data_IF_539842828612
#
_entry.id   IF_539842828612
#
_cell.length_a   1.000
_cell.length_b   1.000
_cell.length_c   1.000
_cell.angle_alpha   90.00
_cell.angle_beta   90.00
_cell.angle_gamma   90.00
#
_symmetry.space_group_name_H-M   'P 1'
#
loop_
_entity.id
_entity.type
_entity.pdbx_description
1 polymer ?
#
# COMPACT_ATOMS: atom_id res chain seq x y z
N UNK A 1 -17.99 5.91 -16.82
CA UNK A 1 -16.71 5.89 -17.36
C UNK A 1 -15.04 5.10 -16.68
N UNK A 2 -15.27 5.48 -15.75
CA UNK A 2 -14.13 4.71 -14.99
C UNK A 2 -14.25 3.42 -15.01
N UNK A 3 -15.32 2.72 -14.61
CA UNK A 3 -15.71 1.45 -14.99
C UNK A 3 -15.76 0.67 -15.97
N UNK A 4 -16.28 1.24 -17.20
CA UNK A 4 -16.00 0.59 -18.51
C UNK A 4 -14.06 0.49 -18.66
N UNK A 5 -13.54 1.74 -18.42
CA UNK A 5 -12.08 2.02 -18.65
C UNK A 5 -11.33 0.46 -17.74
N UNK A 6 -11.69 0.63 -16.30
CA UNK A 6 -10.61 -0.69 -15.16
C UNK A 6 -11.36 -1.62 -15.75
N UNK A 7 -12.69 -2.23 -16.48
CA UNK A 7 -12.79 -3.31 -17.13
C UNK A 7 -12.23 -3.94 -17.95
N UNK A 8 -12.45 -3.04 -19.16
CA UNK A 8 -11.00 -3.03 -20.30
C UNK A 8 -10.04 -2.91 -19.76
N UNK A 9 -9.37 -2.59 -18.88
CA UNK A 9 -7.88 -2.32 -18.49
C UNK A 9 -7.86 -3.84 -17.63
N UNK A 10 -8.22 -4.73 -16.63
CA UNK A 10 -8.54 -5.74 -16.03
C UNK A 10 -9.10 -6.89 -16.98
N UNK A 11 -9.57 -7.25 -18.05
CA UNK A 11 -9.62 -7.85 -19.03
C UNK A 11 -8.15 -7.98 -19.89
N UNK A 12 -7.94 -6.94 -20.06
CA UNK A 12 -6.23 -7.00 -21.50
C UNK A 12 -5.13 -7.42 -20.49
N UNK A 13 -5.30 -6.93 -18.86
CA UNK A 13 -3.85 -7.50 -18.08
C UNK A 13 -4.32 -8.78 -17.86
N UNK A 14 -5.97 -9.63 -17.57
CA UNK A 14 -5.77 -11.28 -17.71
C UNK A 14 -5.69 -11.66 -18.57
N UNK A 15 -5.79 -11.19 -20.24
CA UNK A 15 -5.44 -11.30 -21.70
C UNK A 15 -3.95 -12.03 -21.91
N UNK A 16 -3.70 -10.72 -21.72
CA UNK A 16 -1.71 -10.53 -21.54
C UNK A 16 -1.29 -10.82 -20.33
N UNK A 17 -1.89 -11.54 -19.49
CA UNK A 17 -1.36 -12.26 -17.89
C UNK A 17 -0.15 -13.36 -19.33
N UNK A 18 -0.58 -14.50 -19.40
CA UNK A 18 0.07 -15.34 -19.97
C UNK A 18 0.93 -14.53 -21.07
N UNK A 19 0.83 -13.88 -21.89
CA UNK A 19 2.37 -13.51 -22.92
C UNK A 19 3.50 -12.39 -22.11
N UNK A 20 2.64 -11.90 -21.15
CA UNK A 20 3.63 -10.95 -20.45
C UNK A 20 4.54 -12.08 -19.59
N UNK A 21 3.89 -13.08 -18.85
CA UNK A 21 4.40 -13.97 -18.13
C UNK A 21 5.57 -14.85 -18.43
N UNK A 22 5.09 -15.35 -19.97
CA UNK A 22 6.21 -16.13 -20.99
C UNK A 22 7.02 -15.31 -21.16
N UNK A 23 7.01 -13.90 -21.76
CA UNK A 23 8.20 -12.73 -21.68
C UNK A 23 9.13 -12.53 -20.67
N UNK A 24 8.72 -12.39 -19.43
CA UNK A 24 9.03 -12.17 -18.20
C UNK A 24 10.35 -13.45 -18.15
N UNK A 25 9.82 -14.55 -18.52
CA UNK A 25 10.55 -15.92 -18.16
C UNK A 25 11.74 -16.16 -19.59
N UNK A 26 10.86 -15.81 -20.42
CA UNK A 26 11.77 -16.09 -21.96
C UNK A 26 13.00 -15.01 -22.02
N UNK A 27 12.92 -13.90 -21.55
CA UNK A 27 13.81 -12.76 -21.45
C UNK A 27 14.84 -12.36 -20.20
N UNK A 28 14.83 -13.47 -19.66
CA UNK A 28 15.83 -13.13 -18.74
C UNK A 28 16.95 -13.88 -18.96
N UNK A 29 18.16 -13.27 -18.05
CA UNK A 29 19.53 -13.73 -18.68
C UNK A 29 20.06 -14.64 -16.92
N UNK A 30 19.21 -15.24 -16.38
CA UNK A 30 19.82 -16.21 -15.32
C UNK A 30 18.30 -16.26 -14.57
N UNK A 31 18.63 -17.38 -13.92
CA UNK A 31 17.15 -18.36 -13.06
C UNK A 31 16.86 -17.39 -12.11
N UNK A 32 18.38 -16.75 -11.04
CA UNK A 32 17.88 -15.45 -9.98
C UNK A 32 16.89 -14.34 -10.50
N UNK A 33 16.92 -13.97 -11.78
CA UNK A 33 16.18 -12.58 -12.35
C UNK A 33 14.89 -13.47 -12.78
N UNK A 34 14.81 -14.62 -13.27
CA UNK A 34 13.39 -15.70 -13.27
C UNK A 34 12.37 -15.26 -12.26
N UNK A 35 13.22 -15.62 -11.16
CA UNK A 35 12.48 -15.76 -9.81
C UNK A 35 11.66 -14.74 -9.03
N UNK A 36 12.79 -13.57 -9.15
CA UNK A 36 12.72 -12.29 -8.95
C UNK A 36 11.77 -11.77 -9.47
N UNK A 37 11.46 -11.43 -10.81
CA UNK A 37 10.39 -11.25 -11.84
C UNK A 37 9.01 -11.78 -11.29
N UNK A 38 9.00 -13.03 -11.13
CA UNK A 38 7.94 -14.05 -10.90
C UNK A 38 6.95 -12.84 -9.37
N UNK A 39 8.25 -13.27 -8.48
CA UNK A 39 7.84 -12.81 -7.23
C UNK A 39 7.16 -11.48 -6.98
N UNK A 40 7.92 -10.23 -8.04
CA UNK A 40 7.08 -9.12 -8.20
C UNK A 40 5.78 -8.95 -8.65
N UNK A 41 6.01 -9.59 -10.02
CA UNK A 41 4.55 -9.66 -10.84
C UNK A 41 3.38 -10.12 -9.74
N UNK A 42 3.86 -11.22 -8.81
CA UNK A 42 2.53 -11.71 -7.95
C UNK A 42 2.07 -10.71 -6.94
N UNK A 43 3.50 -10.04 -6.01
CA UNK A 43 2.79 -9.06 -5.10
C UNK A 43 1.78 -7.82 -5.94
N UNK A 44 2.34 -7.81 -6.96
CA UNK A 44 1.76 -6.51 -7.87
C UNK A 44 0.27 -6.88 -8.37
N UNK A 45 0.39 -8.24 -8.90
CA UNK A 45 -1.02 -8.64 -9.13
C UNK A 45 -2.35 -9.09 -7.97
N UNK A 46 -1.47 -9.07 -6.79
CA UNK A 46 -2.54 -9.24 -5.69
C UNK A 46 -2.95 -7.70 -5.16
N UNK A 47 -2.24 -6.77 -4.78
CA UNK A 47 -2.38 -5.45 -5.06
C UNK A 47 -3.63 -5.36 -6.07
N UNK A 48 -3.41 -5.33 -7.12
CA UNK A 48 -4.43 -4.83 -8.42
C UNK A 48 -5.53 -5.51 -7.72
N UNK A 49 -5.67 -7.34 -7.65
CA UNK A 49 -6.85 -7.73 -6.93
C UNK A 49 -7.85 -7.16 -5.74
N UNK A 50 -7.09 -6.80 -5.00
CA UNK A 50 -7.28 -6.60 -3.55
C UNK A 50 -7.85 -4.63 -3.64
N UNK A 51 -7.45 -4.09 -4.55
CA UNK A 51 -7.79 -3.13 -4.98
C UNK A 51 -9.37 -2.73 -5.84
N UNK A 52 -9.38 -3.95 -6.95
CA UNK A 52 -10.52 -4.15 -7.71
C UNK A 52 -11.57 -4.67 -6.84
N UNK A 53 -11.41 -5.58 -5.62
CA UNK A 53 -12.40 -6.17 -4.92
C UNK A 53 -13.11 -4.79 -3.71
N UNK A 54 -11.83 -3.98 -3.39
CA UNK A 54 -12.75 -2.79 -2.94
C UNK A 54 -13.26 -1.62 -3.41
N UNK A 55 -12.84 -1.31 -5.05
CA UNK A 55 -13.46 -0.50 -5.49
C UNK A 55 -15.00 -1.14 -5.61
N UNK A 56 -15.17 -2.56 -6.22
CA UNK A 56 -16.23 -3.02 -6.62
C UNK A 56 -17.47 -2.97 -5.51
N UNK A 57 -16.70 -3.43 -3.71
CA UNK A 57 -17.53 -3.26 -3.19
C UNK A 57 -18.15 -1.43 -2.84
N UNK A 58 -16.87 -0.76 -2.89
CA UNK A 58 -17.55 0.67 -2.85
C UNK A 58 -18.75 0.87 -3.86
N UNK A 59 -18.76 0.68 -5.35
CA UNK A 59 -19.43 0.53 -6.54
C UNK A 59 -20.90 0.19 -5.63
N UNK A 60 -21.02 -1.45 -5.10
CA UNK A 60 -21.91 -2.08 -4.85
C UNK A 60 -22.86 -1.38 -3.71
N UNK A 61 -22.18 -0.55 -2.80
CA UNK A 61 -22.82 -0.11 -1.80
C UNK A 61 -23.37 1.68 -2.02
N UNK A 62 -22.77 2.21 -3.19
CA UNK A 62 -23.31 3.13 -3.66
C UNK A 62 -24.40 3.13 -4.39
N UNK A 63 -24.48 1.95 -5.28
CA UNK A 63 -25.61 1.44 -6.05
C UNK A 63 -26.78 0.99 -5.38
N UNK A 64 -26.42 0.76 -4.00
CA UNK A 64 -27.56 0.50 -3.06
C UNK A 64 -28.04 1.81 -2.52
N UNK A 65 -27.27 2.57 -2.10
CA UNK A 65 -27.68 3.81 -1.76
C UNK A 65 -28.82 4.37 -2.72
N UNK A 66 -27.86 4.69 -3.90
CA UNK A 66 -28.92 5.36 -5.08
C UNK A 66 -30.03 4.76 -5.16
N UNK A 67 -30.40 3.56 -5.23
CA UNK A 67 -31.60 2.70 -5.02
C UNK A 67 -32.18 2.91 -4.12
N UNK A 68 -31.75 3.32 -2.58
CA UNK A 68 -32.80 3.81 -1.43
C UNK A 68 -33.87 4.94 -1.46
N UNK A 69 -32.10 6.15 -2.17
CA UNK A 69 -32.76 7.49 -1.93
C UNK A 69 -33.51 7.34 -3.03
N UNK A 70 -33.34 6.45 -4.61
CA UNK A 70 -34.67 6.98 -5.48
C UNK A 70 -36.12 6.43 -4.87
N UNK A 71 -35.91 5.91 -4.24
CA UNK A 71 -37.12 4.78 -3.54
C UNK A 71 -37.86 6.22 -2.26
N UNK A 72 -36.44 6.67 -1.57
CA UNK A 72 -37.53 7.80 -0.33
C UNK A 72 -38.01 9.24 -1.61
N UNK A 73 -37.53 9.40 -2.99
CA UNK A 73 -38.06 10.42 -4.05
C UNK A 73 -39.04 10.46 -3.94
N UNK A 74 -39.57 8.77 -4.63
CA UNK A 74 -40.58 8.13 -4.64
C UNK A 74 -41.93 8.58 -3.97
N UNK A 75 -41.62 8.53 -2.73
CA UNK A 75 -42.04 8.41 -1.64
C UNK A 75 -42.65 10.21 -1.30
N UNK A 76 -41.37 10.40 -1.70
CA UNK A 76 -41.86 12.31 -1.35
C UNK A 76 -42.86 12.77 -2.03
N UNK A 77 -42.64 12.61 -3.71
CA UNK A 77 -43.36 12.85 -4.57
C UNK A 77 -45.01 12.31 -4.13
N UNK A 78 -45.08 11.06 -4.24
CA UNK A 78 -46.27 10.52 -3.77
C UNK A 78 -47.32 11.51 -2.86
N UNK A 79 -46.21 11.40 -1.26
CA UNK A 79 -47.00 12.49 -0.49
C UNK A 79 -47.02 14.02 -1.07
N UNK A 80 -46.61 14.24 -1.96
CA UNK A 80 -46.91 15.91 -2.32
C UNK A 80 -48.26 15.52 -2.98
N UNK A 81 -48.69 14.79 -3.94
CA UNK A 81 -50.09 14.69 -4.66
C UNK A 81 -50.90 14.61 -3.53
N UNK A 82 -50.25 13.98 -2.55
CA UNK A 82 -51.74 14.05 -0.88
C UNK A 82 -51.73 14.95 -0.26
N UNK A 83 -50.99 15.58 -0.33
CA UNK A 83 -51.05 16.97 0.80
C UNK A 83 -50.15 18.32 0.27
N UNK A 84 -51.22 19.18 -0.13
CA UNK A 84 -51.55 20.36 -1.34
C UNK A 84 -51.71 21.72 0.05
N UNK A 85 -51.56 21.07 1.38
CA UNK A 85 -51.86 22.12 2.35
C UNK A 85 -50.82 22.65 3.35
N UNK A 86 -49.46 21.66 3.07
CA UNK A 86 -47.97 21.64 4.13
C UNK A 86 -46.96 22.09 3.03
N UNK A 87 -47.30 23.44 2.27
CA UNK A 87 -46.04 24.14 1.66
C UNK A 87 -44.89 24.38 3.02
N UNK A 88 -45.31 24.61 3.82
CA UNK A 88 -43.99 24.62 5.02
C UNK A 88 -43.10 23.56 5.30
N UNK A 89 -44.33 22.42 5.31
CA UNK A 89 -43.28 20.74 5.54
C UNK A 89 -42.22 20.79 4.38
N UNK A 90 -42.77 21.04 3.04
CA UNK A 90 -42.40 20.69 1.86
C UNK A 90 -40.49 21.92 1.21
N UNK A 91 -40.66 23.02 2.18
CA UNK A 91 -39.64 24.02 2.19
C UNK A 91 -38.41 23.46 3.29
N UNK A 92 -39.00 22.85 4.15
CA UNK A 92 -37.83 21.90 5.14
C UNK A 92 -37.63 20.78 4.47
N UNK A 93 -38.37 20.35 3.69
CA UNK A 93 -37.76 18.83 2.94
C UNK A 93 -36.98 19.50 2.20
N UNK A 94 -36.85 20.02 1.00
CA UNK A 94 -36.30 20.90 0.36
C UNK A 94 -34.85 21.23 0.60
N UNK A 95 -34.91 22.00 2.01
CA UNK A 95 -33.37 22.07 2.49
C UNK A 95 -32.49 21.29 2.81
N UNK A 96 -32.87 20.17 3.86
CA UNK A 96 -32.95 19.08 3.89
C UNK A 96 -32.25 18.33 3.07
N UNK A 97 -32.91 18.13 1.59
CA UNK A 97 -32.61 17.41 0.52
C UNK A 97 -31.16 17.83 -0.55
N UNK A 98 -31.26 19.39 -0.17
CA UNK A 98 -29.79 20.23 -0.85
C UNK A 98 -28.70 20.19 0.26
N UNK A 99 -29.13 19.94 1.55
CA UNK A 99 -28.01 19.49 2.50
C UNK A 99 -27.44 18.12 2.25
N UNK A 100 -28.06 17.63 2.28
CA UNK A 100 -27.46 16.06 1.61
C UNK A 100 -27.23 15.92 0.64
N UNK A 101 -27.98 16.56 -0.77
CA UNK A 101 -26.79 16.65 -2.24
C UNK A 101 -25.62 17.43 -1.97
N UNK A 102 -25.37 18.13 -1.02
CA UNK A 102 -24.21 19.25 -0.60
C UNK A 102 -23.10 18.12 0.22
N UNK A 103 -23.80 17.96 0.81
CA UNK A 103 -22.70 16.42 1.90
C UNK A 103 -22.27 15.11 0.98
N UNK A 104 -22.96 14.68 0.09
CA UNK A 104 -22.88 13.67 -0.68
C UNK A 104 -21.85 13.84 -1.85
N UNK A 105 -21.86 15.46 -2.27
CA UNK A 105 -21.22 15.69 -3.27
C UNK A 105 -19.40 15.93 -2.60
N UNK A 106 -19.51 16.38 -1.44
CA UNK A 106 -18.26 16.63 -0.48
C UNK A 106 -17.76 15.03 -0.24
N UNK A 107 -18.77 13.83 -0.20
CA UNK A 107 -18.01 12.77 0.26
C UNK A 107 -17.32 12.12 -1.11
N UNK A 108 -18.26 12.63 -2.37
CA UNK A 108 -18.02 12.14 -3.81
C UNK A 108 -16.18 12.85 -3.66
N UNK A 109 -16.09 13.85 -4.10
CA UNK A 109 -14.89 14.74 -3.79
C UNK A 109 -13.74 13.69 -2.63
N UNK A 110 -14.53 14.13 -1.33
CA UNK A 110 -13.34 12.81 -0.52
C UNK A 110 -12.65 12.07 -1.17
N UNK A 111 -13.73 10.91 -1.09
CA UNK A 111 -13.09 9.66 -1.94
C UNK A 111 -12.43 9.75 -3.54
N UNK A 112 -12.86 10.85 -4.57
CA UNK A 112 -12.02 11.05 -5.72
C UNK A 112 -10.95 11.07 -5.05
N UNK A 113 -10.83 11.81 -4.42
CA UNK A 113 -9.26 12.53 -4.03
C UNK A 113 -8.35 11.05 -3.28
N UNK A 114 -8.70 10.08 -2.46
CA UNK A 114 -8.22 9.18 -2.14
C UNK A 114 -8.05 7.93 -2.92
N UNK A 115 -9.06 8.32 -4.26
CA UNK A 115 -8.82 7.28 -5.45
C UNK A 115 -7.12 7.46 -5.93
N UNK A 116 -7.11 8.91 -6.24
CA UNK A 116 -6.09 9.61 -6.87
C UNK A 116 -4.75 9.36 -6.39
N UNK A 117 -5.27 9.73 -5.19
CA UNK A 117 -3.75 9.67 -3.98
C UNK A 117 -3.69 7.53 -3.82
N UNK A 118 -4.54 6.89 -4.09
CA UNK A 118 -4.18 5.37 -3.65
C UNK A 118 -3.63 5.19 -5.64
N UNK A 119 -4.60 5.23 -6.48
CA UNK A 119 -3.35 5.22 -7.97
C UNK A 119 -2.24 6.00 -8.12
N UNK A 120 -2.05 7.27 -7.46
CA UNK A 120 -0.51 7.48 -7.62
C UNK A 120 0.39 6.70 -7.02
N UNK A 121 0.13 5.93 -5.68
CA UNK A 121 1.02 5.44 -5.04
C UNK A 121 0.99 3.87 -5.39
N UNK A 122 0.22 3.42 -6.15
CA UNK A 122 0.41 2.17 -7.08
C UNK A 122 1.18 2.26 -8.42
N UNK A 123 1.03 3.96 -9.09
CA UNK A 123 1.55 4.12 -10.35
C UNK A 123 3.62 4.20 -9.19
N UNK A 124 3.48 4.59 -8.55
CA UNK A 124 5.31 4.82 -7.44
C UNK A 124 5.45 3.31 -7.18
N UNK A 125 4.55 2.49 -7.31
CA UNK A 125 5.08 1.15 -6.65
C UNK A 125 5.35 0.47 -8.00
N UNK A 126 4.58 0.77 -8.91
CA UNK A 126 5.33 0.10 -10.32
C UNK A 126 6.54 0.26 -10.87
N UNK A 127 6.78 2.00 -10.55
CA UNK A 127 7.97 2.63 -10.86
C UNK A 127 9.42 2.36 -9.86
N UNK A 128 8.93 2.18 -9.07
CA UNK A 128 10.06 1.26 -7.90
C UNK A 128 10.12 -0.02 -8.33
N UNK A 129 8.93 -0.99 -8.69
CA UNK A 129 9.44 -2.37 -9.25
C UNK A 129 9.84 -2.25 -10.56
N UNK A 130 10.25 -1.13 -11.15
CA UNK A 130 10.98 -1.09 -12.31
C UNK A 130 12.68 -0.99 -12.24
N UNK A 131 12.66 -0.01 -11.57
CA UNK A 131 13.93 0.37 -10.67
C UNK A 131 14.48 -0.97 -9.94
N UNK A 132 14.03 -1.24 -9.23
CA UNK A 132 14.56 -2.84 -8.66
C UNK A 132 15.22 -3.82 -9.62
N UNK A 133 13.69 -3.73 -10.90
CA UNK A 133 14.07 -4.99 -11.38
C UNK A 133 16.03 -4.62 -12.40
N UNK A 134 16.09 -2.86 -12.86
CA UNK A 134 17.00 -2.49 -13.44
C UNK A 134 18.24 -2.88 -12.15
N UNK A 135 18.37 -2.32 -11.29
CA UNK A 135 19.46 -1.97 -10.14
C UNK A 135 19.90 -3.70 -10.28
N UNK A 136 18.64 -4.33 -10.02
CA UNK A 136 19.41 -6.09 -10.55
C UNK A 136 19.86 -6.56 -11.19
N UNK A 137 19.89 -5.93 -12.34
CA UNK A 137 20.41 -6.09 -14.16
C UNK A 137 21.77 -5.53 -13.69
N UNK A 138 22.09 -4.68 -12.74
CA UNK A 138 23.41 -3.81 -12.86
C UNK A 138 24.30 -4.07 -11.76
N UNK A 139 24.12 -5.66 -10.86
CA UNK A 139 24.98 -6.08 -10.29
C UNK A 139 25.84 -6.54 -10.87
N UNK A 140 26.97 -6.31 -10.41
CA UNK A 140 28.43 -6.73 -10.98
C UNK A 140 28.60 -8.35 -10.37
N UNK A 141 28.92 -9.52 -10.64
CA UNK A 141 29.18 -10.59 -9.89
C UNK A 141 29.61 -10.43 -8.77
N UNK A 142 30.72 -9.38 -8.41
CA UNK A 142 31.27 -8.98 -7.42
C UNK A 142 30.54 -8.40 -6.41
N UNK A 143 29.37 -8.03 -6.31
CA UNK A 143 28.38 -7.77 -5.13
C UNK A 143 27.31 -8.53 -4.91
N UNK A 144 27.27 -9.96 -5.97
CA UNK A 144 27.03 -10.77 -6.07
C UNK A 144 27.41 -11.96 -4.77
N UNK A 145 28.24 -11.51 -5.37
CA UNK A 145 29.59 -12.49 -4.40
C UNK A 145 29.80 -12.29 -3.04
N UNK A 146 29.54 -10.75 -2.55
CA UNK A 146 29.14 -10.17 -1.40
C UNK A 146 28.09 -10.77 -0.63
N UNK A 147 27.31 -10.80 -1.27
CA UNK A 147 25.48 -11.17 -0.85
C UNK A 147 25.60 -12.67 -0.52
N UNK A 148 26.37 -13.58 -0.96
CA UNK A 148 27.05 -15.19 -0.63
C UNK A 148 27.38 -15.17 0.57
N UNK A 149 27.98 -14.41 0.57
CA UNK A 149 28.65 -14.16 2.63
C UNK A 149 27.83 -13.36 3.58
N UNK A 150 26.71 -13.49 3.07
CA UNK A 150 25.27 -13.05 4.28
C UNK A 150 24.79 -14.57 4.49
N UNK A 151 25.12 -14.94 5.47
CA UNK A 151 24.86 -16.39 5.78
C UNK A 151 23.98 -16.75 6.42
N UNK A 152 22.88 -15.63 6.74
CA UNK A 152 21.92 -15.72 8.12
C UNK A 152 20.74 -15.78 7.37
N UNK A 153 20.01 -16.89 7.40
CA UNK A 153 18.74 -17.29 7.05
C UNK A 153 17.78 -16.42 7.75
N UNK A 154 16.92 -15.23 7.45
CA UNK A 154 16.41 -14.71 8.05
C UNK A 154 15.03 -14.67 8.49
N UNK A 155 14.54 -16.06 8.02
CA UNK A 155 13.23 -17.05 8.29
C UNK A 155 14.07 -17.54 10.02
N UNK A 156 15.07 -17.81 10.36
CA UNK A 156 15.13 -18.59 11.25
C UNK A 156 15.05 -17.51 12.60
N UNK A 157 14.97 -16.11 12.25
CA UNK A 157 14.87 -15.16 13.19
C UNK A 157 13.15 -14.63 13.04
N UNK A 158 12.43 -15.09 13.13
CA UNK A 158 11.12 -15.24 13.16
C UNK A 158 11.45 -14.81 14.66
N UNK A 159 10.38 -13.69 14.99
CA UNK A 159 9.60 -13.13 16.06
C UNK A 159 11.32 -12.57 17.33
N UNK A 160 12.27 -12.65 16.70
CA UNK A 160 13.65 -12.35 17.18
C UNK A 160 14.30 -11.17 16.55
N UNK A 161 13.90 -10.40 15.48
CA UNK A 161 14.03 -9.17 14.90
C UNK A 161 14.21 -7.92 16.23
N UNK A 162 15.43 -7.28 15.66
CA UNK A 162 15.10 -6.11 16.52
C UNK A 162 13.82 -5.07 15.83
N UNK A 163 13.61 -4.01 16.80
CA UNK A 163 12.85 -3.31 16.11
C UNK A 163 13.79 -2.21 15.39
N UNK A 164 12.95 -1.79 14.32
CA UNK A 164 13.19 -0.93 13.43
C UNK A 164 13.19 1.15 14.30
N UNK A 165 12.91 1.21 15.05
CA UNK A 165 12.67 2.35 15.33
C UNK A 165 12.27 1.92 17.20
N UNK A 166 13.26 2.93 17.88
CA UNK A 166 12.51 3.03 19.42
C UNK A 166 10.61 3.62 19.30
N UNK A 167 9.47 3.05 19.71
CA UNK A 167 8.52 3.82 19.49
C UNK A 167 7.43 2.43 19.89
N UNK A 168 5.81 3.20 19.60
CA UNK A 168 4.85 2.43 19.95
C UNK A 168 4.20 2.04 18.53
N UNK A 169 3.38 1.15 18.33
CA UNK A 169 2.80 0.63 17.13
C UNK A 169 1.57 1.52 17.57
N UNK A 170 1.21 2.19 16.56
CA UNK A 170 -0.07 3.08 16.30
C UNK A 170 -1.12 2.65 15.21
N UNK A 171 -1.06 1.69 13.97
CA UNK A 171 -1.45 1.01 13.41
C UNK A 171 -0.95 -0.45 13.21
N UNK A 172 -1.35 -1.68 13.53
CA UNK A 172 -1.23 -2.64 12.95
C UNK A 172 -1.22 -3.20 11.53
N UNK A 173 -0.93 -4.54 11.35
CA UNK A 173 -1.16 -4.79 9.95
C UNK A 173 -2.05 -5.41 9.94
N UNK A 174 -2.79 -5.18 8.22
CA UNK A 174 -4.25 -5.78 7.91
C UNK A 174 -4.79 -4.58 7.92
N UNK A 175 -6.61 -5.54 7.97
CA UNK A 175 -7.76 -4.46 7.85
C UNK A 175 -7.46 -3.60 8.37
N UNK A 176 -7.59 -2.13 8.13
CA UNK A 176 -8.05 -0.77 9.42
C UNK A 176 -9.14 0.28 9.12
N UNK A 177 -9.97 0.13 10.40
CA UNK A 177 -11.15 0.69 9.86
C UNK A 177 -10.68 2.05 9.86
N UNK A 178 -11.37 2.77 8.71
CA UNK A 178 -11.27 4.22 8.91
C UNK A 178 -13.03 4.86 9.08
N UNK A 179 -12.74 5.65 10.32
CA UNK A 179 -14.22 6.08 10.80
C UNK A 179 -14.97 7.59 9.44
N UNK A 180 -13.35 8.27 9.05
CA UNK A 180 -14.50 8.84 7.72
C UNK A 180 -14.36 9.23 6.76
N UNK A 181 -13.99 7.66 6.36
CA UNK A 181 -14.17 7.19 5.01
C UNK A 181 -15.44 5.80 4.96
N UNK A 182 -15.89 5.36 6.39
CA UNK A 182 -16.55 4.58 6.32
C UNK A 182 -16.43 3.50 5.76
N UNK A 183 -15.01 2.82 5.72
CA UNK A 183 -14.38 1.98 4.93
C UNK A 183 -13.65 1.27 5.75
N UNK A 184 -13.35 -0.27 5.15
CA UNK A 184 -11.48 -0.49 5.90
C UNK A 184 -10.53 -0.08 4.82
N UNK A 185 -9.60 0.00 5.40
CA UNK A 185 -8.26 0.00 4.56
C UNK A 185 -7.22 -0.63 4.88
N UNK A 186 -6.79 -1.68 3.92
CA UNK A 186 -5.52 -2.49 4.36
C UNK A 186 -4.39 -1.90 4.58
N UNK A 187 -3.56 -2.34 5.81
CA UNK A 187 -2.11 -1.61 5.97
C UNK A 187 -1.58 -2.78 5.53
N UNK A 188 -0.23 -2.29 4.61
CA UNK A 188 0.33 -3.80 4.42
C UNK A 188 1.82 -3.67 5.54
N UNK A 189 1.81 -3.00 6.35
CA UNK A 189 2.81 -3.33 7.73
C UNK A 189 2.48 -2.65 8.86
N UNK A 190 3.50 -2.39 9.36
CA UNK A 190 3.00 -1.55 10.63
C UNK A 190 3.26 -0.19 10.42
N UNK A 191 2.54 0.82 11.43
CA UNK A 191 2.80 2.10 11.31
C UNK A 191 3.14 2.51 13.16
N UNK A 192 4.77 3.04 13.50
CA UNK A 192 5.10 3.09 14.61
C UNK A 192 5.72 4.86 15.02
N UNK A 193 4.73 4.97 15.83
CA UNK A 193 4.98 6.53 16.52
C UNK A 193 6.72 6.47 17.25
N UNK A 194 7.18 7.72 16.61
CA UNK A 194 8.67 7.55 17.27
C UNK A 194 8.85 9.32 17.26
N UNK A 195 9.88 9.87 17.60
CA UNK A 195 10.59 11.22 17.54
C UNK A 195 11.11 11.57 16.29
N UNK A 196 10.94 12.59 15.87
CA UNK A 196 11.43 12.93 14.35
C UNK A 196 12.91 12.96 14.68
N UNK A 197 13.72 12.98 15.45
CA UNK A 197 14.88 12.27 15.78
C UNK A 197 15.47 11.03 15.86
N UNK A 198 14.56 10.57 16.00
CA UNK A 198 14.76 8.60 16.63
C UNK A 198 15.68 7.80 15.43
N UNK A 199 16.46 7.33 15.53
CA UNK A 199 17.27 6.97 14.93
C UNK A 199 16.58 5.36 14.32
N UNK A 200 16.81 5.16 13.10
CA UNK A 200 15.89 3.56 12.18
C UNK A 200 16.98 2.89 11.59
N UNK A 201 16.81 1.91 12.01
CA UNK A 201 17.85 0.71 11.86
C UNK A 201 17.30 -0.19 11.35
N UNK A 202 18.62 -1.07 10.87
CA UNK A 202 18.11 -1.89 9.85
C UNK A 202 17.79 -2.94 10.71
N UNK A 203 16.72 -3.96 10.24
CA UNK A 203 16.34 -5.18 11.19
C UNK A 203 16.98 -6.58 11.97
N UNK A 204 18.05 -6.17 10.34
CA UNK A 204 18.94 -7.76 10.40
C UNK A 204 19.61 -7.09 8.85
N UNK A 205 20.71 -8.30 8.60
CA UNK A 205 21.90 -8.15 7.63
C UNK A 205 21.28 -7.63 6.25
N UNK A 206 21.76 -7.10 5.10
CA UNK A 206 21.20 -7.33 3.98
C UNK A 206 22.22 -6.00 3.16
N UNK A 207 21.23 -5.64 2.28
CA UNK A 207 21.57 -5.14 1.35
C UNK A 207 20.83 -3.91 0.76
N UNK A 208 20.66 -2.76 0.55
CA UNK A 208 20.40 -1.90 0.31
C UNK A 208 19.32 -1.68 -0.91
N UNK A 209 18.53 -2.05 -1.63
CA UNK A 209 18.52 -2.72 -3.22
C UNK A 209 18.11 -0.96 -3.80
N UNK A 210 17.26 -0.24 -3.39
CA UNK A 210 16.74 1.05 -3.23
C UNK A 210 16.06 1.90 -2.51
N UNK A 211 16.79 3.49 -2.52
CA UNK A 211 16.17 4.41 -1.83
C UNK A 211 15.81 5.31 -2.96
N UNK A 212 14.21 5.73 -2.74
CA UNK A 212 13.11 6.73 -3.41
C UNK A 212 12.15 7.39 -2.92
N UNK A 213 11.89 8.48 -3.37
CA UNK A 213 10.92 9.04 -2.68
C UNK A 213 9.18 8.45 -3.17
N UNK A 214 8.08 8.13 -2.43
CA UNK A 214 7.17 7.58 -2.80
C UNK A 214 6.14 8.77 -2.36
N UNK A 215 5.29 9.60 -3.37
CA UNK A 215 4.41 10.69 -2.68
C UNK A 215 3.29 9.84 -1.46
N UNK A 216 3.10 10.79 -0.28
CA UNK A 216 2.79 9.85 0.60
C UNK A 216 3.20 9.02 1.78
N UNK A 217 3.91 8.44 1.28
CA UNK A 217 5.00 7.64 1.80
C UNK A 217 6.31 8.24 2.11
N UNK A 218 7.06 9.56 1.81
CA UNK A 218 7.75 9.92 1.97
C UNK A 218 9.33 9.38 0.97
N UNK A 219 10.24 9.63 1.86
CA UNK A 219 11.49 8.72 1.34
C UNK A 219 11.62 7.67 1.70
N UNK A 220 11.80 6.12 0.77
CA UNK A 220 11.00 4.56 1.23
C UNK A 220 12.58 4.05 1.20
N UNK A 221 13.11 3.35 1.81
CA UNK A 221 14.70 2.27 1.84
C UNK A 221 13.62 0.91 1.73
N UNK A 222 14.55 -0.17 0.96
CA UNK A 222 14.35 -1.14 0.73
C UNK A 222 15.38 -2.06 1.02
N UNK A 223 15.59 -3.10 1.91
CA UNK A 223 16.76 -4.08 1.93
C UNK A 223 16.18 -4.97 1.49
N UNK A 224 17.32 -5.66 0.65
CA UNK A 224 17.29 -7.19 0.42
C UNK A 224 17.75 -8.42 1.18
N UNK A 225 17.32 -9.06 2.11
CA UNK A 225 17.90 -10.12 3.62
C UNK A 225 18.12 -10.92 2.86
N UNK A 226 18.38 -11.57 1.21
CA UNK A 226 18.44 -12.59 0.36
C UNK A 226 17.23 -13.42 0.53
N UNK A 227 17.40 -14.91 0.46
CA UNK A 227 16.25 -15.94 0.51
C UNK A 227 15.06 -15.32 0.00
N UNK A 228 14.83 -14.18 -0.74
CA UNK A 228 13.59 -13.77 -1.32
C UNK A 228 12.76 -12.59 0.06
N UNK A 229 13.24 -12.33 1.38
CA UNK A 229 12.74 -11.38 1.82
C UNK A 229 13.25 -9.83 1.85
N UNK A 230 12.21 -9.13 1.86
CA UNK A 230 12.75 -7.65 2.25
C UNK A 230 11.95 -6.50 3.64
N UNK A 231 12.39 -5.77 3.76
CA UNK A 231 12.06 -4.94 4.26
C UNK A 231 11.95 -3.73 3.97
N UNK A 232 11.07 -2.83 3.90
CA UNK A 232 10.35 -1.74 3.86
C UNK A 232 10.50 -0.65 4.77
N UNK A 233 10.84 0.39 4.32
CA UNK A 233 10.89 1.34 6.34
C UNK A 233 10.61 3.02 4.99
N UNK A 234 9.76 3.38 5.65
CA UNK A 234 9.09 4.46 4.98
C UNK A 234 8.70 5.44 5.70
N UNK A 235 8.84 6.92 5.58
CA UNK A 235 9.13 8.24 5.93
C UNK A 235 10.24 8.54 6.89
N UNK A 236 11.34 8.20 6.31
CA UNK A 236 13.18 8.46 6.51
C UNK A 236 13.36 9.71 6.28
N UNK A 237 13.93 10.57 7.23
CA UNK A 237 14.93 11.90 6.72
C UNK A 237 16.48 11.30 7.39
N UNK A 238 17.76 12.36 6.62
CA UNK A 238 18.71 12.09 6.78
C UNK A 238 19.22 10.46 6.58
N UNK A 239 18.95 10.26 5.88
CA UNK A 239 20.11 8.41 5.40
C UNK A 239 20.80 8.91 5.47
N UNK A 240 21.77 7.74 6.22
CA UNK A 240 23.25 7.22 6.48
C UNK A 240 23.53 6.06 5.51
N UNK A 241 22.62 5.99 4.40
CA UNK A 241 23.25 4.78 3.66
C UNK A 241 22.47 5.32 2.39
N UNK A 242 23.57 4.66 1.39
CA UNK A 242 23.39 4.41 0.25
C UNK A 242 22.68 3.47 -0.34
N UNK A 243 21.93 3.45 -1.95
CA UNK A 243 21.79 2.21 -2.59
C UNK A 243 23.17 1.62 -2.78
N UNK A 244 22.98 0.01 -2.72
CA UNK A 244 23.95 -1.28 -3.14
C UNK A 244 24.88 -1.14 -2.04
N UNK A 245 24.65 -0.51 -0.95
CA UNK A 245 25.16 -0.76 0.40
C UNK A 245 24.43 -1.61 1.27
N UNK A 246 25.68 -2.68 2.02
CA UNK A 246 25.37 -3.74 3.05
C UNK A 246 25.34 -3.40 3.97
N UNK A 247 24.48 -3.60 4.67
CA UNK A 247 23.51 -2.96 6.17
C UNK A 247 23.86 -4.30 6.91
N UNK A 248 24.30 -4.30 8.67
CA UNK A 248 24.18 -4.93 9.50
C UNK A 248 22.79 -5.10 10.16
N UNK A 249 22.79 -5.82 11.17
CA UNK A 249 21.44 -5.48 12.29
C UNK A 249 21.68 -4.56 13.05
N UNK A 250 20.69 -3.58 13.69
CA UNK A 250 21.23 -2.43 14.47
C UNK A 250 22.14 -1.49 13.62
N UNK A 251 22.34 -1.59 12.45
CA UNK A 251 22.89 -0.40 11.48
C UNK A 251 21.83 0.29 11.54
N UNK A 252 22.12 2.30 12.19
CA UNK A 252 21.28 2.99 11.51
C UNK A 252 21.54 3.24 10.42
N UNK A 253 20.12 3.41 9.69
CA UNK A 253 20.04 3.49 8.14
C UNK A 253 19.22 5.47 8.06
N UNK A 254 19.03 5.92 8.51
CA UNK A 254 18.63 7.44 8.56
C UNK A 254 17.70 7.56 10.29
N UNK A 255 16.78 8.78 9.73
CA UNK A 255 15.96 9.14 10.91
C UNK A 255 14.42 9.44 10.52
N UNK A 256 13.79 8.87 11.71
CA UNK A 256 12.15 9.52 11.55
C UNK A 256 12.31 10.96 10.99
N UNK A 257 11.31 10.85 10.42
CA UNK A 257 10.88 12.21 9.90
C UNK A 257 9.80 13.14 10.45
N UNK A 258 9.70 14.39 10.22
CA UNK A 258 8.64 15.23 11.11
C UNK A 258 7.30 14.86 11.27
N UNK A 259 7.32 13.77 10.48
CA UNK A 259 5.39 13.02 10.89
C UNK A 259 5.41 12.52 11.93
N UNK A 260 6.62 12.20 12.88
CA UNK A 260 6.83 11.44 14.00
C UNK A 260 6.21 9.85 13.81
N UNK A 261 6.09 9.05 12.63
CA UNK A 261 6.00 7.93 12.31
C UNK A 261 6.87 7.39 11.68
N UNK A 262 7.13 6.36 11.21
CA UNK A 262 7.80 5.45 10.27
C UNK A 262 6.48 4.50 9.99
N UNK A 263 6.40 3.92 8.88
CA UNK A 263 5.92 2.63 8.40
C UNK A 263 6.70 1.66 7.91
N UNK A 264 6.26 0.31 8.38
CA UNK A 264 7.76 -0.70 8.16
C UNK A 264 6.92 -2.13 7.58
N UNK A 265 7.30 -2.41 6.61
CA UNK A 265 6.34 -3.57 5.82
C UNK A 265 7.67 -4.79 5.95
N UNK A 266 7.23 -5.87 6.26
CA UNK A 266 8.35 -7.06 5.64
C UNK A 266 7.13 -7.99 4.87
N UNK A 267 8.08 -8.81 3.16
CA UNK A 267 7.96 -9.31 2.19
C UNK A 267 8.62 -10.50 2.37
N UNK A 268 7.95 -11.75 2.04
CA UNK A 268 8.47 -12.57 1.79
C UNK A 268 7.73 -13.63 1.26
N UNK A 269 8.14 -14.40 0.78
CA UNK A 269 7.48 -15.59 -0.21
C UNK A 269 6.54 -15.03 -0.97
N UNK A 270 6.47 -13.79 -1.50
CA UNK A 270 5.89 -13.38 -2.67
C UNK A 270 4.28 -12.52 -1.69
N UNK A 271 4.52 -12.25 -0.45
CA UNK A 271 3.28 -11.83 -0.38
C UNK A 271 4.09 -10.63 1.32
N UNK A 272 2.89 -10.16 1.78
CA UNK A 272 3.06 -9.22 2.67
C UNK A 272 2.70 -9.54 4.03
N UNK A 273 4.57 -9.87 4.85
CA UNK A 273 3.67 -10.70 6.17
C UNK A 273 3.73 -9.18 7.25
N UNK A 274 2.74 -10.29 8.47
CA UNK A 274 3.12 -9.27 9.80
C UNK A 274 4.07 -8.62 10.71
N UNK A 275 4.68 -7.58 10.32
CA UNK A 275 5.82 -7.43 10.93
C UNK A 275 5.83 -8.03 12.66
N UNK A 276 4.81 -7.56 13.30
CA UNK A 276 4.76 -8.00 14.72
C UNK A 276 5.24 -9.42 15.41
N UNK A 277 5.31 -10.46 14.17
CA UNK A 277 5.26 -12.09 14.41
C UNK A 277 6.78 -12.06 13.85
N UNK A 278 7.71 -11.00 13.80
CA UNK A 278 9.04 -11.25 13.23
C UNK A 278 10.20 -10.07 14.16
N UNK A 279 9.46 -8.80 14.74
CA UNK A 279 9.86 -8.25 15.46
C UNK A 279 10.00 -9.27 17.10
N UNK A 280 10.80 -8.91 17.99
CA UNK A 280 10.77 -9.06 19.20
C UNK A 280 9.69 -8.79 20.08
N UNK A 281 9.15 -9.47 20.81
CA UNK A 281 8.23 -9.07 21.56
C UNK A 281 8.62 -8.12 23.33
N UNK A 282 7.93 -6.76 22.99
CA UNK A 282 8.99 -6.42 24.37
C UNK A 282 9.26 -4.84 24.45
N UNK A 283 8.52 -4.18 23.45
CA UNK A 283 8.18 -2.68 24.01
C UNK A 283 7.14 -2.49 24.24
N UNK A 284 6.77 -2.01 25.57
CA UNK A 284 5.68 -1.98 26.67
C UNK A 284 5.18 -0.86 26.20
#
# INVERSE_FOLDING_TARGET
>A
LIKKQYAERSINLYKKKNQEFRGLIFNSNSLNQVVYRIKYYNIISDLNQKTVDKLTQSQFYNNKKKQEITVLLKDVDKNKELKNNELKSLDRKKKYQEKLLSDLKKEQASIRKEINKQTNQINALETLRKSIIESKKKYDEEQLAKLKTIKTDIKKYKGKLIWPVDGKIVKGFGPQWNPKLNTTLDNPGIDIAATSTSPVKSVFDGLVTTITFISGYGTTVIIDHDGGYFTVFTHLENLLINENMIVKEGQEIGFVSNNNIIHFEIWGNNQKLNPTQWIKNGYK
#
